data_IF_001935040929
#
_entry.id   IF_001935040929
#
_cell.length_a   1.000
_cell.length_b   1.000
_cell.length_c   1.000
_cell.angle_alpha   90.00
_cell.angle_beta   90.00
_cell.angle_gamma   90.00
#
_symmetry.space_group_name_H-M   'P 1'
#
loop_
_entity.id
_entity.type
_entity.pdbx_description
1 polymer ?
#
# COMPACT_ATOMS: atom_id res chain seq x y z
N UNK A 1 22.49 -11.37 -17.87
CA UNK A 1 20.83 -11.93 -18.23
C UNK A 1 19.76 -11.49 -17.67
N UNK A 2 18.59 -10.55 -17.51
CA UNK A 2 17.75 -10.19 -16.98
C UNK A 2 17.20 -11.12 -16.08
N UNK A 3 16.99 -10.83 -14.53
CA UNK A 3 16.16 -12.10 -13.60
C UNK A 3 15.20 -12.37 -13.81
N UNK A 4 14.64 -13.72 -13.69
CA UNK A 4 13.21 -13.86 -13.66
C UNK A 4 12.48 -12.72 -12.38
N UNK A 5 10.96 -13.48 -12.20
CA UNK A 5 10.19 -12.55 -11.45
C UNK A 5 10.53 -13.17 -10.01
N UNK A 6 10.79 -14.87 -9.87
CA UNK A 6 11.37 -15.60 -8.85
C UNK A 6 12.50 -15.46 -8.74
N UNK A 7 13.43 -14.74 -8.72
CA UNK A 7 14.77 -14.40 -8.63
C UNK A 7 14.83 -13.03 -8.11
N UNK A 8 13.56 -12.19 -8.52
CA UNK A 8 13.45 -10.71 -8.26
C UNK A 8 13.03 -10.59 -7.03
N UNK A 9 12.18 -11.98 -6.87
CA UNK A 9 11.27 -11.71 -5.61
C UNK A 9 12.41 -12.14 -4.08
N UNK A 10 13.17 -13.03 -4.44
CA UNK A 10 14.42 -12.91 -3.38
C UNK A 10 15.77 -12.32 -3.58
N UNK A 11 15.89 -11.62 -4.00
CA UNK A 11 16.87 -10.78 -3.79
C UNK A 11 15.96 -9.07 -3.23
N UNK A 12 14.75 -9.25 -3.56
CA UNK A 12 14.06 -8.04 -2.66
C UNK A 12 13.66 -8.21 -1.25
N UNK A 13 13.28 -9.44 -0.87
CA UNK A 13 13.19 -10.27 0.22
C UNK A 13 14.76 -10.27 0.92
N UNK A 14 16.11 -10.35 0.53
CA UNK A 14 17.34 -9.81 0.70
C UNK A 14 17.69 -8.19 0.88
N UNK A 15 17.04 -7.33 0.45
CA UNK A 15 17.00 -5.96 0.53
C UNK A 15 16.06 -5.46 1.89
N UNK A 16 15.21 -6.44 1.77
CA UNK A 16 13.84 -5.78 3.09
C UNK A 16 14.38 -4.83 4.05
N UNK A 17 14.98 -5.77 4.77
CA UNK A 17 15.35 -5.29 5.67
C UNK A 17 16.34 -3.64 6.58
N UNK A 18 16.88 -3.81 5.12
CA UNK A 18 17.46 -2.56 4.93
C UNK A 18 16.88 -0.98 4.11
N UNK A 19 15.92 -1.53 3.19
CA UNK A 19 14.79 -0.41 3.06
C UNK A 19 13.61 -0.47 4.20
N UNK A 20 13.52 -1.22 4.97
CA UNK A 20 12.60 -0.93 6.53
C UNK A 20 13.38 0.00 7.53
N UNK A 21 15.03 -0.49 7.54
CA UNK A 21 15.49 0.33 8.31
C UNK A 21 15.14 2.04 7.83
N UNK A 22 16.13 2.07 6.30
CA UNK A 22 15.96 3.70 6.19
C UNK A 22 15.05 4.46 6.02
N UNK A 23 13.87 3.73 5.47
CA UNK A 23 12.70 4.56 5.73
C UNK A 23 11.44 4.24 6.69
N UNK A 24 12.33 3.48 7.81
CA UNK A 24 11.01 3.28 9.05
C UNK A 24 9.83 2.91 8.92
N UNK A 25 9.49 2.27 7.77
CA UNK A 25 8.59 1.45 7.79
C UNK A 25 8.67 0.08 7.78
N UNK A 26 7.60 -0.73 7.47
CA UNK A 26 7.43 -2.20 7.44
C UNK A 26 6.94 -2.72 6.09
N UNK A 27 7.55 -3.30 5.60
CA UNK A 27 7.24 -3.84 3.98
C UNK A 27 6.60 -5.56 4.38
N UNK A 28 5.23 -5.49 3.70
CA UNK A 28 5.22 -6.82 3.87
C UNK A 28 5.64 -7.53 2.56
N UNK A 29 5.40 -9.17 3.12
CA UNK A 29 5.93 -9.52 1.74
C UNK A 29 4.95 -10.01 0.46
N UNK A 30 3.79 -9.74 0.46
CA UNK A 30 2.61 -9.95 -0.60
C UNK A 30 3.31 -8.70 -1.71
N UNK A 31 3.61 -7.51 -0.20
CA UNK A 31 4.28 -6.09 -1.36
C UNK A 31 5.41 -6.45 -1.93
N UNK A 32 6.08 -7.00 -1.63
CA UNK A 32 7.26 -7.29 -2.45
C UNK A 32 7.58 -8.10 -3.68
N UNK A 33 6.70 -9.24 -3.56
CA UNK A 33 5.97 -10.37 -4.42
C UNK A 33 4.95 -9.24 -5.86
N UNK A 34 4.29 -8.81 -5.52
CA UNK A 34 3.40 -7.77 -6.00
C UNK A 34 4.31 -6.47 -6.55
N UNK A 35 5.06 -6.18 -5.74
CA UNK A 35 5.93 -4.82 -6.60
C UNK A 35 6.66 -5.98 -8.20
N UNK A 36 7.30 -7.63 -8.14
CA UNK A 36 8.00 -8.25 -8.81
C UNK A 36 7.04 -8.66 -9.55
N UNK A 37 6.07 -9.07 -9.29
CA UNK A 37 4.50 -9.76 -10.71
C UNK A 37 4.63 -8.45 -11.37
N UNK A 38 3.69 -7.33 -10.40
CA UNK A 38 3.42 -6.31 -11.60
C UNK A 38 4.34 -5.38 -11.88
N UNK A 39 5.64 -5.35 -11.60
CA UNK A 39 6.25 -4.56 -12.50
C UNK A 39 6.68 -5.41 -13.69
N UNK A 40 6.80 -6.22 -14.21
CA UNK A 40 7.47 -7.20 -14.90
C UNK A 40 6.21 -6.93 -15.98
N UNK A 41 4.36 -7.07 -15.59
CA UNK A 41 3.76 -7.43 -16.21
C UNK A 41 2.76 -6.27 -16.97
N UNK A 42 3.49 -4.78 -16.33
CA UNK A 42 2.98 -3.22 -16.63
C UNK A 42 4.27 -2.58 -16.94
N UNK A 43 5.08 -2.65 -16.33
CA UNK A 43 6.21 -1.87 -17.13
C UNK A 43 7.15 -2.40 -17.69
N UNK A 44 7.25 -2.13 -19.34
CA UNK A 44 7.88 -2.37 -20.57
C UNK A 44 8.92 -1.60 -20.58
N UNK A 45 9.38 -0.10 -19.97
CA UNK A 45 10.40 0.29 -20.16
C UNK A 45 11.66 0.34 -19.65
N UNK A 46 11.62 -0.77 -18.76
CA UNK A 46 12.82 -1.02 -17.83
C UNK A 46 12.97 -2.52 -17.33
N UNK A 47 13.82 -3.13 -16.96
CA UNK A 47 14.20 -4.38 -16.75
C UNK A 47 14.50 -4.76 -14.72
N UNK A 48 14.09 -6.20 -15.05
CA UNK A 48 14.27 -6.58 -13.72
C UNK A 48 15.70 -6.74 -12.78
N UNK A 49 16.03 -6.06 -11.84
CA UNK A 49 14.96 -6.46 -10.73
C UNK A 49 14.79 -5.03 -10.70
N UNK A 50 15.49 -3.58 -11.33
CA UNK A 50 15.62 -2.48 -10.92
C UNK A 50 14.28 -2.19 -10.56
N UNK A 51 13.22 -2.20 -12.08
CA UNK A 51 12.23 -1.79 -11.40
C UNK A 51 11.26 -2.33 -10.67
N UNK A 52 11.59 -2.98 -10.08
CA UNK A 52 10.61 -3.78 -9.12
C UNK A 52 11.48 -2.94 -7.63
N UNK A 53 13.01 -2.90 -7.39
CA UNK A 53 13.20 -2.05 -6.43
C UNK A 53 12.65 -0.29 -6.23
N UNK A 54 12.94 0.03 -7.75
CA UNK A 54 12.15 1.29 -7.53
C UNK A 54 10.93 1.62 -7.07
N UNK A 55 9.83 0.65 -7.54
CA UNK A 55 8.83 0.15 -6.55
C UNK A 55 8.67 0.47 -4.98
N UNK A 56 9.41 -0.32 -4.62
CA UNK A 56 9.35 -0.56 -2.66
C UNK A 56 9.78 0.32 -2.95
N UNK A 57 11.10 1.44 -3.00
CA UNK A 57 11.73 2.28 -2.46
C UNK A 57 10.83 3.28 -2.74
N UNK A 58 9.72 3.37 -3.66
CA UNK A 58 8.95 4.50 -3.85
C UNK A 58 7.60 4.62 -2.69
N UNK A 59 7.41 3.01 -2.60
CA UNK A 59 5.91 2.79 -1.78
C UNK A 59 6.49 3.34 -0.31
N UNK A 60 7.84 3.04 -0.17
CA UNK A 60 8.15 2.97 1.43
C UNK A 60 8.63 4.75 1.30
N UNK A 61 8.57 5.42 0.37
CA UNK A 61 9.11 6.87 0.34
C UNK A 61 7.82 7.69 0.69
N UNK A 62 6.54 7.10 0.19
CA UNK A 62 4.95 7.45 0.51
C UNK A 62 4.67 6.88 1.24
N UNK A 63 4.72 6.14 2.25
CA UNK A 63 4.15 5.36 3.64
C UNK A 63 5.36 6.69 4.64
N UNK A 64 6.53 7.01 4.37
CA UNK A 64 7.17 7.51 4.83
C UNK A 64 6.47 8.98 5.42
N UNK A 65 6.26 9.24 3.93
CA UNK A 65 5.65 10.89 3.97
C UNK A 65 4.80 11.10 4.34
N UNK A 66 2.99 9.94 4.37
CA UNK A 66 1.58 9.59 5.02
C UNK A 66 2.42 9.71 6.97
N UNK A 67 3.30 8.85 7.62
CA UNK A 67 3.39 9.08 8.46
C UNK A 67 4.40 10.50 9.06
N UNK A 68 4.62 10.74 8.25
CA UNK A 68 4.92 12.35 8.95
C UNK A 68 4.14 13.38 8.81
N UNK A 69 3.34 13.35 7.77
CA UNK A 69 1.88 14.20 7.40
C UNK A 69 0.82 14.06 8.47
N UNK A 70 0.37 14.94 8.71
CA UNK A 70 -1.15 14.84 9.24
C UNK A 70 -2.31 13.57 8.13
N UNK A 71 -2.54 12.68 9.33
CA UNK A 71 -3.53 12.56 8.65
C UNK A 71 -5.03 12.58 7.81
N UNK A 72 -5.99 13.08 6.78
CA UNK A 72 -6.49 13.53 5.53
C UNK A 72 -7.55 14.15 6.34
N UNK A 73 -8.52 13.04 7.33
CA UNK A 73 -9.26 12.88 8.33
C UNK A 73 -9.19 14.38 9.13
N UNK A 74 -8.00 14.21 9.87
CA UNK A 74 -7.61 15.38 10.60
C UNK A 74 -6.67 17.01 9.91
N UNK A 75 -6.54 16.65 8.91
CA UNK A 75 -6.41 18.04 7.63
C UNK A 75 -7.77 18.64 7.98
N UNK A 76 -8.82 18.03 7.29
CA UNK A 76 -9.54 18.36 6.87
C UNK A 76 -10.71 18.86 8.20
N UNK A 77 -10.94 18.44 9.36
CA UNK A 77 -11.16 18.73 10.72
C UNK A 77 -10.68 20.35 11.04
N UNK A 78 -8.90 20.05 10.76
CA UNK A 78 -8.65 21.16 11.02
C UNK A 78 -8.85 22.49 10.21
N UNK A 79 -9.46 22.49 8.80
CA UNK A 79 -9.40 23.34 8.00
C UNK A 79 -10.92 23.84 8.47
N UNK A 80 -11.53 22.90 8.53
CA UNK A 80 -12.70 23.29 9.11
C UNK A 80 -13.52 23.77 10.22
N UNK A 81 -12.25 23.78 10.83
CA UNK A 81 -12.33 24.55 12.64
C UNK A 81 -12.02 26.31 11.60
N UNK A 82 -10.73 25.94 11.39
CA UNK A 82 -10.12 27.27 10.65
C UNK A 82 -11.12 28.08 9.93
N UNK A 83 -12.17 27.70 9.14
CA UNK A 83 -12.91 28.39 8.69
C UNK A 83 -13.99 28.60 9.33
N UNK A 84 -14.20 27.95 10.25
CA UNK A 84 -15.98 28.40 11.37
C UNK A 84 -14.81 30.00 12.69
N UNK A 85 -13.19 29.89 12.60
CA UNK A 85 -12.50 30.93 13.36
C UNK A 85 -12.41 31.78 12.69
N UNK A 86 -12.39 31.61 11.36
CA UNK A 86 -12.49 33.44 10.54
C UNK A 86 -13.56 33.59 10.58
N UNK A 87 -15.18 32.86 10.46
CA UNK A 87 -16.65 33.26 10.39
C UNK A 87 -16.92 33.77 11.68
N UNK A 88 -16.08 33.14 12.89
CA UNK A 88 -16.59 33.93 14.14
C UNK A 88 -15.59 34.99 14.39
N UNK A 89 -14.92 35.39 14.36
CA UNK A 89 -13.65 35.95 13.56
C UNK A 89 -14.45 37.96 13.18
N UNK A 90 -15.04 37.11 11.93
CA UNK A 90 -16.23 38.45 11.26
C UNK A 90 -17.31 38.34 11.91
N UNK A 91 -18.26 37.83 12.38
CA UNK A 91 -19.52 37.74 13.55
C UNK A 91 -19.44 38.48 14.47
N UNK A 92 -17.73 38.15 15.31
CA UNK A 92 -18.08 39.23 16.28
C UNK A 92 -17.53 40.79 16.10
N UNK A 93 -17.43 41.25 14.76
CA UNK A 93 -17.53 42.97 14.66
C UNK A 93 -18.78 43.12 14.16
N UNK A 94 -19.94 42.10 13.69
CA UNK A 94 -21.11 42.47 13.85
C UNK A 94 -21.69 42.72 14.80
N UNK A 95 -23.41 44.00 15.05
CA UNK A 95 -24.05 44.53 16.08
C UNK A 95 -25.11 44.07 15.95
N UNK A 96 -25.62 43.31 14.94
CA UNK A 96 -26.81 42.92 14.44
C UNK A 96 -27.80 41.57 15.15
N UNK A 97 -28.58 41.41 15.66
CA UNK A 97 -29.59 40.40 16.14
C UNK A 97 -29.45 39.34 15.39
N UNK A 98 -29.03 39.16 14.44
CA UNK A 98 -28.81 37.86 13.60
C UNK A 98 -28.14 37.52 13.35
N UNK A 99 -26.57 38.38 13.28
CA UNK A 99 -25.26 37.87 13.49
C UNK A 99 -24.88 37.39 14.61
N UNK A 100 -25.69 37.37 15.88
CA UNK A 100 -25.20 37.43 17.33
C UNK A 100 -25.66 35.97 17.64
N UNK A 101 -27.29 35.95 16.99
CA UNK A 101 -28.17 35.00 17.35
C UNK A 101 -27.31 33.51 16.41
N UNK A 102 -26.24 33.83 15.06
CA UNK A 102 -25.88 32.98 14.54
C UNK A 102 -24.07 32.87 15.16
N UNK A 103 -23.68 34.05 15.41
CA UNK A 103 -22.48 34.02 16.82
C UNK A 103 -22.43 32.84 17.60
N UNK A 104 -23.87 32.72 18.36
CA UNK A 104 -23.50 31.47 19.13
C UNK A 104 -24.15 30.74 19.16
N UNK A 105 -24.87 29.77 17.51
CA UNK A 105 -24.52 28.77 17.40
C UNK A 105 -22.98 28.63 16.60
N UNK A 106 -22.78 29.41 15.98
CA UNK A 106 -21.52 28.81 15.79
C UNK A 106 -20.23 28.12 16.73
N UNK A 107 -20.25 29.19 17.66
CA UNK A 107 -19.83 28.50 18.73
C UNK A 107 -20.10 27.68 19.71
N UNK A 108 -20.97 26.84 19.46
CA UNK A 108 -20.92 25.38 19.74
C UNK A 108 -20.70 24.49 19.43
N UNK A 109 -20.94 24.97 17.96
CA UNK A 109 -20.44 23.97 16.68
C UNK A 109 -19.04 24.00 16.15
N UNK A 110 -18.29 24.72 16.57
CA UNK A 110 -16.94 25.36 16.82
C UNK A 110 -16.33 24.48 17.97
N UNK A 111 -16.92 24.69 19.38
CA UNK A 111 -16.04 23.69 20.41
C UNK A 111 -16.37 22.16 20.86
N UNK A 112 -17.16 22.01 20.04
CA UNK A 112 -17.29 20.48 19.65
C UNK A 112 -16.58 19.75 18.42
N UNK A 113 -16.26 20.46 17.23
CA UNK A 113 -15.05 20.32 16.27
C UNK A 113 -14.02 20.67 16.89
N UNK A 114 -13.68 21.55 18.20
CA UNK A 114 -12.46 21.44 18.31
C UNK A 114 -11.81 20.54 19.50
N UNK A 115 -12.92 20.09 20.31
CA UNK A 115 -12.80 19.22 21.26
C UNK A 115 -12.54 17.65 20.66
N UNK A 116 -13.43 17.12 19.18
CA UNK A 116 -13.22 16.48 17.97
C UNK A 116 -11.75 15.89 17.35
N UNK A 117 -11.42 17.33 16.76
CA UNK A 117 -10.16 17.24 16.49
C UNK A 117 -9.23 17.76 17.20
N UNK A 118 -9.07 17.57 18.39
CA UNK A 118 -7.84 17.89 19.73
C UNK A 118 -8.10 16.04 20.18
N UNK A 119 -9.22 16.05 20.57
CA UNK A 119 -9.32 13.97 20.96
C UNK A 119 -7.91 13.20 19.94
N UNK A 120 -9.05 13.63 18.49
CA UNK A 120 -7.76 12.83 17.36
C UNK A 120 -6.78 13.11 17.11
N UNK A 121 -5.90 14.31 17.13
CA UNK A 121 -4.81 14.81 17.27
C UNK A 121 -4.24 13.97 18.38
N UNK A 122 -4.55 14.10 19.82
CA UNK A 122 -3.66 13.35 20.68
C UNK A 122 -3.50 12.08 20.39
N UNK A 123 -4.56 11.49 20.02
CA UNK A 123 -4.65 9.89 19.41
C UNK A 123 -3.69 9.60 18.45
N UNK A 124 -3.87 10.42 17.75
CA UNK A 124 -2.51 10.21 16.29
C UNK A 124 -0.89 11.04 16.64
N UNK A 125 -1.06 11.63 17.51
CA UNK A 125 0.37 12.03 18.18
C UNK A 125 1.02 10.87 19.27
N UNK A 126 0.18 9.89 19.89
CA UNK A 126 0.33 8.89 20.39
C UNK A 126 0.91 7.76 19.81
N UNK A 127 0.11 7.55 18.88
CA UNK A 127 -0.10 6.25 17.54
C UNK A 127 1.44 6.66 17.13
N UNK A 128 1.67 7.94 16.45
CA UNK A 128 2.81 8.26 16.22
C UNK A 128 4.07 8.02 17.30
N UNK A 129 3.94 8.51 17.86
CA UNK A 129 5.26 8.38 19.13
C UNK A 129 5.36 7.22 19.16
N UNK A 130 4.68 5.81 19.33
CA UNK A 130 4.73 4.69 19.15
C UNK A 130 5.33 4.23 18.32
N UNK A 131 5.22 4.51 16.96
CA UNK A 131 6.18 4.06 15.88
C UNK A 131 7.36 4.88 15.75
N UNK A 132 7.70 5.81 16.24
CA UNK A 132 9.00 6.82 16.40
C UNK A 132 9.89 5.68 16.84
N UNK A 133 9.28 5.06 18.31
CA UNK A 133 10.08 4.35 19.17
C UNK A 133 10.79 3.00 18.51
N UNK A 134 9.84 1.80 17.89
CA UNK A 134 9.60 0.91 17.31
C UNK A 134 10.89 1.55 16.30
N UNK A 135 10.65 2.35 15.16
CA UNK A 135 11.72 2.91 14.44
C UNK A 135 13.06 2.88 14.95
N UNK A 136 13.38 3.70 16.35
CA UNK A 136 14.31 4.09 16.87
C UNK A 136 14.91 2.64 17.15
N UNK A 137 14.41 2.26 18.16
CA UNK A 137 15.39 0.61 18.36
C UNK A 137 15.45 -0.35 17.08
N UNK A 138 14.85 0.12 15.91
CA UNK A 138 15.52 -0.97 14.69
C UNK A 138 16.71 -0.03 14.49
N UNK A 139 16.77 1.16 14.17
CA UNK A 139 18.14 1.84 14.15
C UNK A 139 19.28 2.10 14.79
N UNK A 140 18.81 1.51 16.11
CA UNK A 140 19.80 1.07 17.31
C UNK A 140 20.80 -0.35 16.97
N UNK A 141 19.51 -1.08 17.15
CA UNK A 141 20.28 -2.77 16.38
C UNK A 141 20.34 -2.92 15.05
N UNK A 142 20.58 -2.35 14.32
CA UNK A 142 20.87 -1.88 12.69
C UNK A 142 22.64 -1.32 13.06
N UNK A 143 22.82 0.13 13.89
CA UNK A 143 24.17 0.64 14.74
C UNK A 143 24.86 -0.72 15.16
N UNK A 144 24.20 -1.24 16.05
CA UNK A 144 24.91 -2.34 16.72
C UNK A 144 25.47 -3.64 16.12
N UNK A 145 24.54 -4.41 15.42
CA UNK A 145 25.35 -4.83 14.13
C UNK A 145 26.38 -4.57 13.16
N UNK A 146 26.58 -3.34 12.76
CA UNK A 146 27.26 -2.80 11.93
C UNK A 146 28.64 -2.42 12.98
N UNK A 147 28.68 -2.47 14.24
CA UNK A 147 29.51 -2.32 15.63
C UNK A 147 30.11 -3.65 15.31
N UNK A 148 29.15 -4.48 15.76
CA UNK A 148 29.80 -6.06 16.01
C UNK A 148 30.81 -6.49 14.57
N UNK A 149 30.22 -6.33 13.31
CA UNK A 149 30.96 -6.42 11.79
C UNK A 149 32.35 -5.75 12.05
N UNK A 150 32.88 -4.63 12.51
CA UNK A 150 33.46 -3.49 12.65
C UNK A 150 34.61 -3.95 13.81
N UNK A 151 34.23 -4.01 15.13
CA UNK A 151 34.81 -5.15 15.71
C UNK A 151 35.39 -6.34 15.56
N UNK A 152 34.69 -7.00 14.77
CA UNK A 152 35.35 -8.20 14.34
C UNK A 152 36.37 -8.27 12.80
N UNK A 153 35.96 -7.19 12.08
CA UNK A 153 37.09 -6.84 11.05
C UNK A 153 38.56 -6.53 12.02
N UNK A 154 38.54 -5.36 12.66
CA UNK A 154 39.28 -4.89 13.52
C UNK A 154 39.80 -6.35 14.85
N UNK A 155 39.91 -7.32 14.98
CA UNK A 155 39.75 -8.13 15.45
C UNK A 155 39.93 -8.21 17.10
N UNK A 156 39.05 -7.07 17.78
CA UNK A 156 38.62 -6.62 18.65
C UNK A 156 37.08 -7.63 19.06
N UNK A 157 37.55 -9.11 19.76
CA UNK A 157 36.64 -9.82 19.74
C UNK A 157 35.82 -9.84 21.30
N UNK A 158 36.60 -8.99 22.04
CA UNK A 158 35.98 -8.92 23.48
C UNK A 158 34.76 -7.86 23.04
N UNK A 159 35.02 -6.65 22.34
CA UNK A 159 34.05 -5.72 22.31
C UNK A 159 32.83 -6.37 21.14
N UNK A 160 33.31 -7.02 20.34
CA UNK A 160 32.10 -7.87 19.60
C UNK A 160 31.64 -9.20 20.31
N UNK A 161 32.08 -9.41 21.40
CA UNK A 161 31.30 -10.56 22.30
C UNK A 161 30.10 -9.85 23.18
N UNK A 162 30.61 -8.72 23.81
CA UNK A 162 30.03 -8.14 24.39
C UNK A 162 28.71 -7.15 24.20
N UNK A 163 29.15 -6.41 22.47
CA UNK A 163 27.92 -5.97 22.00
C UNK A 163 26.57 -7.20 21.04
N UNK A 164 27.17 -8.28 20.97
CA UNK A 164 26.44 -9.35 20.63
C UNK A 164 25.83 -10.30 21.59
N UNK A 165 26.29 -10.59 22.65
CA UNK A 165 25.81 -11.49 23.71
C UNK A 165 24.93 -10.39 24.99
N UNK A 166 25.68 -9.47 24.66
CA UNK A 166 25.25 -8.42 26.16
C UNK A 166 24.19 -7.43 25.70
N UNK A 167 24.29 -6.39 24.72
CA UNK A 167 23.96 -5.11 24.13
C UNK A 167 22.41 -5.56 23.00
N UNK A 168 22.94 -6.68 22.16
CA UNK A 168 21.77 -6.76 21.11
C UNK A 168 20.88 -7.65 21.53
N UNK A 169 20.50 -8.74 22.52
CA UNK A 169 19.55 -9.27 22.91
C UNK A 169 18.38 -8.68 23.66
N UNK A 170 19.09 -7.55 24.35
CA UNK A 170 18.11 -6.75 25.13
C UNK A 170 17.92 -5.56 24.15
N UNK A 171 18.36 -4.74 23.30
CA UNK A 171 17.64 -4.23 22.67
C UNK A 171 16.48 -5.22 21.17
N UNK A 172 16.94 -6.15 21.34
CA UNK A 172 15.98 -7.33 20.46
C UNK A 172 14.29 -7.36 21.07
N UNK A 173 14.72 -7.95 22.52
CA UNK A 173 14.17 -7.99 23.70
C UNK A 173 13.00 -6.73 23.64
N UNK A 174 13.58 -5.80 23.72
CA UNK A 174 12.96 -4.22 23.71
C UNK A 174 12.22 -4.14 22.92
N UNK A 175 12.44 -4.13 21.63
CA UNK A 175 11.67 -4.25 20.32
C UNK A 175 10.59 -4.97 19.96
N UNK A 176 10.63 -6.51 20.72
CA UNK A 176 9.81 -7.18 20.51
C UNK A 176 8.86 -6.90 21.51
N UNK A 177 8.64 -6.33 22.74
CA UNK A 177 7.67 -5.72 23.48
C UNK A 177 7.01 -4.32 22.96
N UNK A 178 7.65 -3.49 22.34
CA UNK A 178 7.11 -2.82 21.85
C UNK A 178 6.02 -2.57 20.64
N UNK A 179 6.46 -3.27 19.74
CA UNK A 179 6.27 -4.33 18.66
C UNK A 179 4.87 -5.01 19.04
N UNK A 180 4.50 -5.67 19.98
CA UNK A 180 3.39 -6.49 20.52
C UNK A 180 2.57 -5.20 21.22
N UNK A 181 3.17 -3.99 21.68
CA UNK A 181 1.93 -3.31 22.07
C UNK A 181 1.63 -2.46 21.42
N UNK A 182 2.44 -2.20 19.85
CA UNK A 182 1.52 -1.50 18.88
C UNK A 182 0.91 -2.42 17.85
N UNK A 183 0.99 -3.34 17.79
CA UNK A 183 0.18 -4.91 17.33
C UNK A 183 -0.87 -4.60 18.06
N UNK A 184 -0.97 -4.02 20.03
CA UNK A 184 -2.57 -4.42 20.39
C UNK A 184 -2.88 -2.88 20.71
N UNK A 185 -2.74 -2.09 20.21
CA UNK A 185 -3.07 -0.58 20.28
C UNK A 185 -3.77 -0.99 18.56
N UNK A 186 -4.69 -0.91 18.63
CA UNK A 186 -5.89 -0.22 17.05
C UNK A 186 -5.14 1.12 16.50
N UNK A 187 -4.31 0.79 15.61
CA UNK A 187 -3.90 2.02 14.95
C UNK A 187 -4.60 2.26 14.02
N UNK A 188 -5.52 3.37 14.34
CA UNK A 188 -6.63 3.90 13.18
C UNK A 188 -6.37 4.78 12.56
N UNK A 189 -5.39 5.94 12.71
CA UNK A 189 -4.69 6.68 12.18
C UNK A 189 -3.11 6.72 11.09
N UNK A 190 -2.67 5.60 12.08
CA UNK A 190 -1.35 6.07 11.07
C UNK A 190 -0.91 4.48 10.84
N UNK A 191 -0.65 4.47 9.39
CA UNK A 191 -0.50 3.01 8.41
C UNK A 191 1.32 2.86 8.28
N UNK A 192 1.45 1.87 8.89
CA UNK A 192 3.26 1.69 9.16
C UNK A 192 3.23 0.35 8.06
N UNK A 193 2.25 -0.25 7.51
CA UNK A 193 3.21 -1.34 6.54
C UNK A 193 2.74 -0.69 4.88
N UNK A 194 3.53 -1.40 4.53
CA UNK A 194 3.80 -1.12 2.97
C UNK A 194 3.13 -2.42 2.26
N UNK A 195 1.66 -2.70 1.75
CA UNK A 195 1.18 -3.45 1.28
C UNK A 195 1.07 -3.46 -0.44
N UNK A 196 0.17 -4.31 -0.71
CA UNK A 196 0.24 -4.86 -2.65
C UNK A 196 -0.47 -3.53 -3.13
N UNK A 197 -1.55 -2.56 -1.82
CA UNK A 197 -2.07 -1.26 -2.49
C UNK A 197 -1.67 -0.21 -2.98
N UNK A 198 0.08 -0.15 -1.93
CA UNK A 198 0.77 1.06 -2.36
C UNK A 198 1.52 0.49 -3.20
N UNK A 199 2.09 -0.50 -3.43
CA UNK A 199 2.48 -1.26 -4.87
C UNK A 199 1.59 -0.92 -6.09
N UNK A 200 0.54 -0.88 -6.05
CA UNK A 200 -0.52 -0.81 -6.78
C UNK A 200 -0.71 0.74 -7.38
N UNK A 201 -1.01 1.47 -6.25
CA UNK A 201 -0.98 3.21 -6.15
C UNK A 201 0.02 3.53 -7.57
N UNK A 202 1.22 3.33 -7.13
CA UNK A 202 2.77 3.30 -7.64
C UNK A 202 2.48 3.47 -9.20
N UNK A 203 2.37 1.88 -9.31
CA UNK A 203 2.02 1.52 -10.60
C UNK A 203 0.58 1.82 -11.36
N UNK A 204 -0.29 2.44 -10.94
CA UNK A 204 -1.19 3.23 -11.41
C UNK A 204 -0.62 4.69 -11.95
N UNK A 205 -0.07 5.38 -10.91
CA UNK A 205 0.39 6.67 -11.28
C UNK A 205 1.61 6.42 -12.54
N UNK A 206 2.47 5.32 -12.50
CA UNK A 206 3.53 5.65 -13.70
C UNK A 206 2.42 5.18 -14.80
N UNK A 207 1.95 4.23 -14.79
CA UNK A 207 1.51 3.50 -16.11
C UNK A 207 0.11 4.10 -16.91
N UNK A 208 -0.81 4.91 -16.12
CA UNK A 208 -1.79 5.44 -15.72
C UNK A 208 -3.37 4.38 -15.90
N UNK A 209 -2.99 3.46 -15.58
CA UNK A 209 -3.64 1.85 -15.47
C UNK A 209 -4.31 2.10 -14.20
N UNK A 210 -5.88 2.04 -13.49
CA UNK A 210 -6.75 2.37 -12.93
C UNK A 210 -6.03 0.80 -11.22
N UNK A 211 -6.21 1.66 -10.40
CA UNK A 211 -5.59 0.94 -9.31
C UNK A 211 -6.32 -0.73 -9.17
N UNK A 212 -7.94 -0.55 -9.68
CA UNK A 212 -9.05 -1.94 -9.63
C UNK A 212 -8.44 -2.78 -10.56
N UNK A 213 -7.88 -2.57 -11.80
CA UNK A 213 -7.70 -3.56 -12.75
C UNK A 213 -6.13 -4.18 -11.95
N UNK A 214 -5.50 -3.33 -11.43
CA UNK A 214 -4.03 -3.73 -10.43
C UNK A 214 -4.23 -5.09 -9.98
N UNK A 215 -4.90 -4.81 -8.76
CA UNK A 215 -5.24 -5.90 -7.67
C UNK A 215 -6.46 -6.48 -7.79
N UNK A 216 -7.18 -6.61 -8.73
CA UNK A 216 -7.95 -7.34 -9.25
C UNK A 216 -7.13 -9.46 -9.73
N UNK A 217 -7.15 -10.38 -8.32
CA UNK A 217 -6.53 -11.61 -8.72
C UNK A 217 -6.82 -11.72 -10.16
N UNK A 218 -6.04 -12.43 -10.88
CA UNK A 218 -6.48 -12.91 -12.35
C UNK A 218 -7.22 -14.65 -12.46
N UNK A 219 -7.61 -15.01 -10.69
CA UNK A 219 -8.41 -15.69 -10.83
C UNK A 219 -9.67 -15.37 -10.60
N UNK A 220 -10.17 -14.36 -9.79
CA UNK A 220 -11.20 -13.79 -9.69
C UNK A 220 -11.87 -13.25 -11.20
N UNK A 221 -11.03 -12.56 -11.84
CA UNK A 221 -11.27 -12.01 -13.02
C UNK A 221 -11.73 -13.39 -14.38
N UNK A 222 -11.27 -14.03 -14.10
CA UNK A 222 -10.87 -15.60 -15.37
C UNK A 222 -12.74 -16.45 -14.44
N UNK A 223 -12.98 -16.23 -13.23
CA UNK A 223 -13.96 -17.12 -12.46
C UNK A 223 -15.15 -15.75 -13.05
N UNK A 224 -15.01 -14.59 -13.00
CA UNK A 224 -16.17 -13.72 -13.53
C UNK A 224 -16.34 -13.56 -15.00
N UNK A 225 -15.05 -14.14 -15.98
CA UNK A 225 -15.13 -13.78 -17.20
C UNK A 225 -16.66 -13.45 -18.09
N UNK A 226 -17.30 -14.38 -17.64
CA UNK A 226 -18.69 -14.55 -18.29
C UNK A 226 -19.24 -12.90 -18.03
N UNK A 227 -19.86 -12.68 -17.06
CA UNK A 227 -20.36 -11.40 -16.59
C UNK A 227 -19.69 -10.52 -16.84
N UNK A 228 -18.31 -10.14 -17.35
CA UNK A 228 -17.33 -9.27 -18.04
C UNK A 228 -17.97 -8.95 -19.03
N UNK A 229 -18.03 -10.06 -19.80
CA UNK A 229 -18.21 -10.42 -21.37
C UNK A 229 -19.83 -9.88 -21.30
N UNK A 230 -20.53 -10.38 -20.95
CA UNK A 230 -22.49 -9.71 -20.88
C UNK A 230 -22.34 -8.28 -20.71
N UNK A 231 -21.24 -7.46 -20.03
CA UNK A 231 -21.54 -6.02 -19.85
C UNK A 231 -21.66 -5.72 -21.11
N UNK A 232 -21.02 -6.00 -22.48
CA UNK A 232 -20.23 -5.66 -23.64
C UNK A 232 -21.03 -6.28 -25.15
N UNK A 233 -21.27 -7.33 -24.73
CA UNK A 233 -21.97 -8.70 -25.54
C UNK A 233 -23.28 -8.89 -24.68
N UNK A 234 -24.49 -8.61 -25.79
CA UNK A 234 -26.11 -8.84 -24.90
C UNK A 234 -26.35 -9.88 -25.81
N UNK A 235 -26.72 -11.08 -25.30
CA UNK A 235 -26.99 -12.30 -25.89
C UNK A 235 -25.96 -12.97 -25.93
N UNK A 236 -25.52 -13.75 -27.36
CA UNK A 236 -24.71 -15.03 -27.52
C UNK A 236 -24.03 -15.98 -26.27
N UNK A 237 -24.82 -15.82 -25.14
CA UNK A 237 -24.85 -16.90 -24.18
C UNK A 237 -23.71 -18.36 -24.45
N UNK A 238 -24.27 -19.01 -25.33
CA UNK A 238 -23.57 -20.26 -25.67
C UNK A 238 -22.12 -19.59 -25.91
N UNK A 239 -21.95 -18.75 -26.66
CA UNK A 239 -20.67 -18.42 -27.31
C UNK A 239 -19.80 -17.99 -26.32
N UNK A 240 -20.48 -17.25 -25.54
CA UNK A 240 -19.69 -16.25 -24.49
C UNK A 240 -19.36 -17.56 -23.00
N UNK A 241 -20.20 -18.54 -22.91
CA UNK A 241 -19.82 -19.51 -22.40
C UNK A 241 -18.73 -20.50 -22.60
N UNK A 242 -18.78 -20.83 -23.80
CA UNK A 242 -17.78 -22.08 -24.83
C UNK A 242 -16.27 -20.66 -24.77
N UNK A 243 -16.39 -19.57 -25.08
CA UNK A 243 -14.99 -18.84 -24.85
C UNK A 243 -14.50 -18.50 -23.50
N UNK A 244 -15.52 -18.56 -22.48
CA UNK A 244 -14.63 -18.59 -21.28
C UNK A 244 -14.52 -19.84 -20.64
N UNK A 245 -15.10 -20.89 -20.49
CA UNK A 245 -14.80 -22.38 -20.66
C UNK A 245 -13.25 -22.67 -20.88
N UNK A 246 -13.48 -22.27 -22.26
CA UNK A 246 -11.60 -22.67 -23.11
C UNK A 246 -10.76 -21.81 -21.94
N UNK A 247 -11.09 -20.66 -21.96
CA UNK A 247 -9.93 -19.18 -21.35
C UNK A 247 -9.82 -20.61 -18.95
N UNK A 248 -10.49 -20.32 -18.91
CA UNK A 248 -10.45 -20.91 -17.60
C UNK A 248 -9.88 -22.70 -17.85
N UNK A 249 -10.01 -22.86 -18.73
CA UNK A 249 -9.03 -24.51 -19.15
C UNK A 249 -8.37 -24.02 -19.26
N UNK A 250 -7.72 -23.09 -19.66
CA UNK A 250 -6.07 -22.62 -20.42
C UNK A 250 -5.34 -22.87 -18.95
N UNK A 251 -5.81 -21.42 -18.25
CA UNK A 251 -5.26 -21.20 -16.83
C UNK A 251 -5.17 -21.78 -15.76
N UNK A 252 -5.94 -23.04 -15.95
CA UNK A 252 -6.41 -24.18 -14.69
C UNK A 252 -5.14 -24.99 -15.31
N UNK A 253 -3.85 -25.09 -16.25
CA UNK A 253 -3.35 -25.79 -16.47
C UNK A 253 -3.45 -26.97 -17.39
N UNK A 254 -4.42 -27.20 -17.93
CA UNK A 254 -5.18 -28.35 -17.90
C UNK A 254 -4.71 -28.58 -19.51
N UNK A 255 -4.18 -27.24 -20.09
CA UNK A 255 -3.21 -27.38 -21.93
C UNK A 255 -2.41 -27.70 -22.48
N UNK A 256 -2.39 -28.06 -23.36
CA UNK A 256 -1.00 -28.74 -23.74
C UNK A 256 -0.19 -27.02 -24.31
N UNK A 257 0.80 -27.14 -23.76
CA UNK A 257 1.30 -24.93 -23.98
C UNK A 257 1.89 -25.35 -25.65
N UNK A 258 1.87 -26.40 -26.24
CA UNK A 258 2.34 -25.84 -28.15
C UNK A 258 0.83 -25.72 -28.98
N UNK A 259 -0.38 -25.49 -27.85
CA UNK A 259 -1.74 -25.04 -28.77
C UNK A 259 -1.97 -24.20 -28.21
N UNK A 260 -2.88 -23.56 -29.47
CA UNK A 260 -3.62 -22.45 -29.18
C UNK A 260 -5.03 -22.63 -27.85
N UNK A 261 -5.18 -21.62 -27.14
CA UNK A 261 -6.50 -21.37 -26.50
C UNK A 261 -7.59 -22.09 -26.52
N UNK A 262 -8.16 -22.10 -27.40
CA UNK A 262 -9.37 -22.47 -28.31
C UNK A 262 -9.16 -22.15 -29.65
N UNK A 263 -10.03 -22.73 -30.75
CA UNK A 263 -10.59 -22.65 -32.29
C UNK A 263 -12.00 -22.22 -32.29
N UNK A 264 -12.59 -20.96 -32.36
CA UNK A 264 -13.56 -20.63 -32.41
C UNK A 264 -13.88 -20.27 -33.85
N UNK A 265 -15.37 -21.05 -34.10
CA UNK A 265 -16.41 -20.55 -35.38
C UNK A 265 -17.42 -20.24 -35.01
N UNK A 266 -18.02 -18.79 -35.01
CA UNK A 266 -18.90 -17.88 -35.25
C UNK A 266 -19.80 -17.68 -36.33
N UNK A 267 -20.77 -18.54 -36.68
CA UNK A 267 -21.74 -18.56 -37.47
C UNK A 267 -23.08 -18.03 -37.10
N UNK A 268 -23.24 -17.16 -38.04
CA UNK A 268 -24.99 -16.20 -38.12
C UNK A 268 -24.45 -15.10 -38.92
N UNK A 269 -26.02 -14.12 -38.66
CA UNK A 269 -25.93 -13.01 -39.45
C UNK A 269 -25.09 -12.06 -39.28
N UNK A 270 -25.17 -10.57 -39.94
CA UNK A 270 -24.48 -9.86 -39.41
C UNK A 270 -25.20 -9.03 -38.55
N UNK A 271 -24.37 -8.40 -37.58
CA UNK A 271 -25.23 -7.49 -36.63
C UNK A 271 -25.33 -8.30 -35.25
N UNK A 272 -25.14 -9.42 -34.77
CA UNK A 272 -25.80 -10.29 -33.97
C UNK A 272 -24.62 -10.73 -32.57
N UNK A 273 -23.40 -9.53 -32.83
CA UNK A 273 -22.53 -9.21 -32.27
C UNK A 273 -21.13 -10.43 -31.71
N UNK A 274 -20.93 -11.21 -33.08
CA UNK A 274 -20.18 -12.02 -33.60
C UNK A 274 -18.94 -11.51 -33.03
N UNK A 275 -17.91 -10.50 -34.24
CA UNK A 275 -16.87 -8.96 -33.75
C UNK A 275 -16.88 -8.73 -32.67
N UNK A 276 -17.98 -8.64 -31.83
CA UNK A 276 -17.80 -8.08 -30.79
C UNK A 276 -17.30 -8.95 -29.62
N UNK A 277 -17.74 -10.04 -29.55
CA UNK A 277 -17.14 -11.13 -28.70
C UNK A 277 -15.88 -11.07 -28.62
N UNK A 278 -15.57 -11.23 -29.79
CA UNK A 278 -13.96 -11.58 -30.12
C UNK A 278 -12.99 -10.35 -29.95
N UNK A 279 -13.35 -9.34 -29.79
CA UNK A 279 -12.82 -7.95 -29.23
C UNK A 279 -13.12 -7.59 -27.85
N UNK A 280 -14.03 -8.07 -27.14
CA UNK A 280 -14.46 -8.23 -25.75
C UNK A 280 -13.69 -8.82 -24.77
#
# INVERSE_FOLDING_TARGET
>A
QEPTVEDTISILRGLKERYEVFHGVKITDSALVSAAVLSNRYISDRFLPDKAIDLVDEACALIKTELDSMPTELDELNRRVMQMEIEETALKKETDRLSQERLADLQKELAELRDEFNTKKVQWENEKKSVEKVQKLREEIEQVKNEIKTAQQNYDLEKAAELQYGKLPQLQKQLEVEEEEVKNKDLSLVHENVSEEEIARIISRWTGIPVAKLTESERNKTLHLDEELHKRVIGQDEGVTKVTEAIIRSKAGIKDPSKPIGSFLFLGPTGVGKTELAKA
#
